data_IF_562222433343
#
_entry.id   IF_562222433343
#
_cell.length_a   1.000
_cell.length_b   1.000
_cell.length_c   1.000
_cell.angle_alpha   90.00
_cell.angle_beta   90.00
_cell.angle_gamma   90.00
#
_symmetry.space_group_name_H-M   'P 1'
#
loop_
_entity.id
_entity.type
_entity.pdbx_description
1 polymer ?
#
# COMPACT_ATOMS: atom_id res chain seq x y z
N UNK A 1 -17.34 -9.06 -67.75
CA UNK A 1 -16.36 -9.80 -66.80
C UNK A 1 -16.97 -10.12 -65.67
N UNK A 2 -17.53 -11.47 -65.32
CA UNK A 2 -17.66 -12.15 -64.06
C UNK A 2 -17.69 -11.05 -62.68
N UNK A 3 -19.21 -11.27 -62.43
CA UNK A 3 -19.86 -12.03 -61.19
C UNK A 3 -19.41 -11.47 -59.53
N UNK A 4 -20.39 -11.55 -58.55
CA UNK A 4 -21.47 -11.94 -58.09
C UNK A 4 -22.20 -10.98 -57.16
N UNK A 5 -23.72 -10.87 -57.39
CA UNK A 5 -24.07 -10.57 -56.38
C UNK A 5 -24.85 -11.71 -55.63
N UNK A 6 -25.19 -11.85 -54.34
CA UNK A 6 -26.43 -12.36 -53.68
C UNK A 6 -26.40 -12.05 -52.02
N UNK A 7 -27.38 -10.99 -51.66
CA UNK A 7 -28.93 -11.38 -50.91
C UNK A 7 -28.55 -12.62 -50.07
N UNK A 8 -29.50 -12.40 -49.08
CA UNK A 8 -29.98 -13.18 -47.64
C UNK A 8 -31.04 -12.43 -47.26
N UNK A 9 -32.37 -12.94 -47.25
CA UNK A 9 -33.29 -13.51 -46.94
C UNK A 9 -33.59 -13.19 -45.37
N UNK A 10 -34.37 -12.63 -44.91
CA UNK A 10 -34.98 -12.26 -44.08
C UNK A 10 -36.09 -13.67 -43.88
N UNK A 11 -36.28 -14.43 -42.35
CA UNK A 11 -37.23 -15.52 -42.03
C UNK A 11 -37.60 -15.26 -40.81
N UNK A 12 -39.04 -14.84 -40.80
CA UNK A 12 -40.36 -14.72 -39.34
C UNK A 12 -40.99 -15.58 -39.55
N UNK A 13 -41.00 -16.53 -38.42
CA UNK A 13 -42.38 -17.39 -37.94
C UNK A 13 -42.60 -17.68 -36.57
N UNK A 14 -43.52 -17.17 -36.00
CA UNK A 14 -44.19 -17.10 -35.00
C UNK A 14 -44.49 -18.66 -33.60
N UNK A 15 -44.16 -17.94 -32.45
CA UNK A 15 -45.16 -18.38 -31.66
C UNK A 15 -45.73 -20.07 -31.33
N UNK A 16 -46.09 -20.60 -29.98
CA UNK A 16 -46.57 -21.38 -29.55
C UNK A 16 -46.68 -20.97 -28.50
N UNK A 17 -48.17 -20.96 -27.48
CA UNK A 17 -48.18 -20.66 -25.77
C UNK A 17 -48.23 -21.93 -25.32
N UNK A 18 -48.12 -22.05 -23.81
CA UNK A 18 -48.69 -23.02 -22.75
C UNK A 18 -47.66 -22.25 -21.85
N UNK A 19 -49.23 -21.99 -20.53
CA UNK A 19 -48.64 -21.29 -19.28
C UNK A 19 -48.39 -22.41 -18.18
N UNK A 20 -48.02 -21.38 -16.85
CA UNK A 20 -47.40 -21.90 -16.04
C UNK A 20 -47.03 -23.32 -15.41
N UNK A 21 -45.85 -23.11 -14.81
CA UNK A 21 -45.90 -23.43 -13.22
C UNK A 21 -44.35 -23.86 -13.09
N UNK A 22 -43.53 -23.39 -11.72
CA UNK A 22 -42.62 -23.33 -11.25
C UNK A 22 -41.38 -22.14 -11.45
N UNK A 23 -40.79 -21.56 -10.90
CA UNK A 23 -40.11 -21.12 -9.69
C UNK A 23 -38.88 -22.33 -9.99
N UNK A 24 -37.68 -21.21 -10.27
CA UNK A 24 -36.61 -20.87 -9.64
C UNK A 24 -35.84 -20.12 -10.49
N UNK A 25 -35.73 -18.81 -10.38
CA UNK A 25 -34.82 -17.97 -11.65
C UNK A 25 -33.45 -18.19 -10.53
N UNK A 26 -32.54 -18.42 -11.62
CA UNK A 26 -30.91 -19.03 -11.76
C UNK A 26 -30.41 -18.00 -10.24
N UNK A 27 -30.67 -18.77 -9.44
CA UNK A 27 -29.37 -18.33 -8.45
C UNK A 27 -28.27 -17.40 -9.10
N UNK A 28 -28.47 -16.15 -9.01
CA UNK A 28 -27.47 -15.40 -9.79
C UNK A 28 -25.77 -16.34 -9.05
N UNK A 29 -24.79 -16.25 -9.71
CA UNK A 29 -23.42 -16.64 -9.45
C UNK A 29 -23.15 -15.64 -8.98
N UNK A 30 -23.16 -15.52 -7.68
CA UNK A 30 -22.03 -14.41 -6.63
C UNK A 30 -20.88 -15.06 -7.16
N UNK A 31 -19.97 -13.79 -7.98
CA UNK A 31 -18.39 -14.58 -8.65
C UNK A 31 -17.92 -14.13 -7.07
N UNK A 32 -17.48 -15.79 -6.78
CA UNK A 32 -16.57 -15.78 -5.58
C UNK A 32 -15.30 -14.82 -5.70
N UNK A 33 -15.23 -14.19 -4.73
CA UNK A 33 -13.78 -13.20 -4.76
C UNK A 33 -13.17 -13.93 -4.46
N UNK A 34 -11.88 -14.38 -5.09
CA UNK A 34 -10.69 -15.08 -4.32
C UNK A 34 -9.70 -13.65 -3.95
N UNK A 35 -9.24 -14.14 -2.43
CA UNK A 35 -8.65 -12.96 -1.86
C UNK A 35 -7.24 -13.57 -1.40
N UNK A 36 -5.94 -12.74 -1.69
CA UNK A 36 -4.72 -13.10 -1.01
C UNK A 36 -3.95 -12.36 0.37
N UNK A 37 -4.11 -13.49 1.04
CA UNK A 37 -3.37 -12.95 2.69
C UNK A 37 -2.01 -13.35 2.65
N UNK A 38 -0.92 -12.60 3.06
CA UNK A 38 0.72 -12.45 3.34
C UNK A 38 0.54 -13.30 4.67
N UNK A 39 1.45 -14.69 4.70
CA UNK A 39 1.70 -14.88 5.88
C UNK A 39 3.59 -15.24 5.64
N UNK A 40 3.90 -14.95 7.20
CA UNK A 40 5.11 -14.62 7.38
C UNK A 40 5.21 -16.03 8.42
N UNK A 41 6.38 -17.23 8.22
CA UNK A 41 6.92 -18.18 9.06
C UNK A 41 8.21 -17.76 9.66
N UNK A 42 8.35 -17.93 11.19
CA UNK A 42 9.66 -17.58 12.03
C UNK A 42 9.95 -19.08 12.68
N UNK A 43 10.95 -19.32 13.02
CA UNK A 43 11.37 -20.16 13.71
C UNK A 43 11.71 -19.47 15.50
N UNK A 44 11.92 -20.08 16.52
CA UNK A 44 12.18 -19.60 17.54
C UNK A 44 13.09 -18.53 17.52
N UNK A 45 14.39 -18.60 16.80
CA UNK A 45 15.52 -17.54 16.20
C UNK A 45 15.46 -16.79 16.02
N UNK A 46 13.75 -16.56 15.26
CA UNK A 46 13.23 -15.34 14.38
C UNK A 46 13.71 -15.96 12.67
N UNK A 47 14.39 -17.07 12.72
CA UNK A 47 15.07 -17.05 11.19
C UNK A 47 13.20 -17.42 10.24
N UNK A 48 13.38 -17.14 8.83
CA UNK A 48 12.26 -17.17 7.94
C UNK A 48 12.61 -18.66 7.76
N UNK A 49 10.54 -19.23 7.77
CA UNK A 49 10.79 -20.78 6.90
C UNK A 49 10.27 -20.62 5.77
N UNK A 50 11.44 -21.22 4.65
CA UNK A 50 10.89 -21.51 2.79
C UNK A 50 10.57 -22.62 2.73
N UNK A 51 10.25 -22.67 1.48
CA UNK A 51 10.11 -23.72 1.24
C UNK A 51 8.82 -24.33 1.52
N UNK A 52 7.58 -24.01 2.69
CA UNK A 52 6.34 -24.63 3.05
C UNK A 52 5.29 -24.75 1.94
N UNK A 53 5.09 -26.22 2.13
CA UNK A 53 3.99 -26.28 1.06
C UNK A 53 2.43 -26.18 1.18
N UNK A 54 1.59 -25.97 0.50
CA UNK A 54 0.02 -25.59 0.82
C UNK A 54 -0.82 -26.76 2.33
N UNK A 55 -0.09 -27.75 2.06
CA UNK A 55 -0.85 -28.91 2.70
C UNK A 55 -0.54 -28.68 4.12
N UNK A 56 0.63 -27.97 4.72
CA UNK A 56 0.88 -27.49 5.95
C UNK A 56 0.09 -26.87 6.90
N UNK A 57 -0.47 -25.47 5.69
CA UNK A 57 -1.18 -24.15 6.17
C UNK A 57 -2.43 -24.62 6.16
N UNK A 58 -3.31 -24.18 7.66
CA UNK A 58 -4.59 -24.40 8.12
C UNK A 58 -4.60 -22.99 7.99
N UNK A 59 -6.59 -22.57 7.45
CA UNK A 59 -6.63 -21.32 7.71
C UNK A 59 -8.09 -21.41 8.28
N UNK A 60 -8.88 -20.69 9.28
CA UNK A 60 -10.05 -20.74 9.96
C UNK A 60 -10.41 -19.14 10.15
N UNK A 61 -11.58 -19.18 9.11
CA UNK A 61 -12.23 -17.99 8.85
C UNK A 61 -13.48 -17.51 10.06
N UNK A 62 -13.83 -17.17 10.61
CA UNK A 62 -14.54 -16.75 12.14
C UNK A 62 -14.34 -18.66 12.73
N UNK A 63 -14.03 -18.46 13.10
CA UNK A 63 -13.53 -20.13 13.95
C UNK A 63 -13.61 -21.51 12.87
N UNK A 64 -13.89 -21.22 11.42
CA UNK A 64 -14.18 -22.05 10.47
C UNK A 64 -12.95 -22.56 9.94
N UNK A 65 -13.04 -24.35 9.31
CA UNK A 65 -12.00 -24.28 8.66
C UNK A 65 -12.16 -23.69 7.13
N UNK A 66 -11.34 -22.85 6.52
CA UNK A 66 -11.29 -22.62 5.16
C UNK A 66 -10.89 -22.64 3.92
N UNK A 67 -10.91 -23.66 2.88
CA UNK A 67 -10.24 -24.35 2.07
C UNK A 67 -9.20 -23.17 1.22
N UNK A 68 -7.59 -23.45 1.54
CA UNK A 68 -6.48 -22.57 0.94
C UNK A 68 -6.77 -23.17 -0.34
N UNK A 69 -7.07 -22.30 -1.68
CA UNK A 69 -6.78 -22.92 -2.73
C UNK A 69 -5.26 -22.73 -3.40
N UNK A 70 -4.37 -21.98 -3.33
CA UNK A 70 -3.32 -21.96 -3.40
C UNK A 70 -2.04 -21.44 -2.63
N UNK A 71 -0.91 -21.90 -2.14
CA UNK A 71 -0.05 -21.27 -1.33
C UNK A 71 1.12 -21.02 -2.10
N UNK A 72 1.24 -19.89 -2.16
CA UNK A 72 2.58 -19.17 -3.13
C UNK A 72 4.27 -18.03 -2.16
N UNK A 73 4.78 -18.67 -2.21
CA UNK A 73 6.11 -17.98 -1.79
C UNK A 73 6.60 -17.29 -2.59
N UNK A 74 6.67 -15.79 -1.96
CA UNK A 74 6.94 -14.59 -2.93
C UNK A 74 8.75 -14.13 -2.19
N UNK A 75 9.52 -14.55 -3.16
CA UNK A 75 10.74 -13.88 -2.28
C UNK A 75 10.71 -12.58 -2.89
N UNK A 76 11.55 -11.58 -2.07
CA UNK A 76 11.91 -9.65 -2.13
C UNK A 76 11.89 -9.24 -3.78
N UNK A 77 11.53 -8.27 -4.28
CA UNK A 77 11.70 -8.30 -5.61
C UNK A 77 13.38 -7.45 -5.21
N UNK A 78 14.32 -7.98 -6.15
CA UNK A 78 15.38 -7.40 -6.62
C UNK A 78 15.71 -7.15 -8.22
N UNK A 79 16.28 -6.27 -8.34
CA UNK A 79 16.62 -5.39 -9.54
C UNK A 79 18.66 -5.73 -9.79
N UNK A 80 18.70 -5.43 -10.64
CA UNK A 80 20.48 -5.23 -11.35
C UNK A 80 20.95 -6.67 -11.11
N UNK A 81 22.37 -6.10 -11.79
CA UNK A 81 23.32 -7.04 -11.63
C UNK A 81 23.88 -7.73 -10.06
N UNK A 82 23.69 -7.15 -9.50
CA UNK A 82 23.90 -7.44 -8.00
C UNK A 82 22.17 -7.89 -7.14
N UNK A 83 21.66 -8.30 -7.73
CA UNK A 83 20.52 -8.30 -7.25
C UNK A 83 20.24 -7.64 -5.54
N UNK A 84 19.47 -6.22 -6.05
CA UNK A 84 19.53 -5.23 -4.85
C UNK A 84 17.80 -5.11 -4.54
N UNK A 85 17.57 -5.06 -3.44
CA UNK A 85 16.34 -4.50 -3.19
C UNK A 85 15.92 -3.37 -3.48
N UNK A 86 14.76 -3.37 -3.91
CA UNK A 86 13.97 -1.84 -4.30
C UNK A 86 13.55 -0.83 -3.53
N UNK A 87 14.02 0.21 -2.77
CA UNK A 87 12.93 0.70 -1.90
C UNK A 87 12.35 1.84 -2.75
N UNK A 88 10.71 1.45 -2.41
CA UNK A 88 9.69 2.21 -2.95
C UNK A 88 9.26 3.37 -1.79
N UNK A 89 9.99 4.74 -1.98
CA UNK A 89 9.27 5.52 -1.00
C UNK A 89 7.97 6.30 -0.75
N UNK A 90 6.83 6.29 -0.26
CA UNK A 90 6.17 7.36 -0.38
C UNK A 90 5.54 8.51 0.77
N UNK A 91 6.07 9.57 0.29
CA UNK A 91 5.51 10.75 1.30
C UNK A 91 4.20 11.25 1.21
N UNK A 92 3.44 11.19 2.35
CA UNK A 92 2.01 11.74 2.62
C UNK A 92 2.11 13.03 3.13
N UNK A 93 1.92 14.04 2.35
CA UNK A 93 2.17 15.22 2.63
C UNK A 93 0.64 15.65 3.00
N UNK A 94 -0.45 14.82 2.35
CA UNK A 94 -1.72 15.12 3.02
C UNK A 94 -2.17 15.23 4.44
N UNK A 95 -1.31 14.26 5.02
CA UNK A 95 -1.85 14.16 6.60
C UNK A 95 -0.38 14.35 7.38
N UNK A 96 0.79 14.45 6.83
CA UNK A 96 2.08 14.81 7.60
C UNK A 96 1.90 16.26 8.22
N UNK A 97 2.51 16.50 9.53
CA UNK A 97 2.12 17.97 10.08
C UNK A 97 2.92 18.75 8.69
N UNK A 98 1.93 20.01 8.51
CA UNK A 98 2.45 21.48 7.90
C UNK A 98 4.22 21.87 8.19
N UNK A 99 4.19 21.95 8.83
CA UNK A 99 5.56 22.44 9.75
C UNK A 99 6.50 21.30 9.71
N UNK A 100 6.35 19.86 9.31
CA UNK A 100 7.50 19.02 9.64
C UNK A 100 8.05 18.81 7.77
N UNK A 101 7.18 19.34 7.24
CA UNK A 101 6.91 18.44 5.92
C UNK A 101 8.05 19.18 4.86
N UNK A 102 8.63 20.50 5.02
CA UNK A 102 9.88 20.86 4.41
C UNK A 102 11.10 20.27 5.00
N UNK A 103 11.36 19.84 5.70
CA UNK A 103 12.89 19.08 6.52
C UNK A 103 12.25 17.66 5.99
N UNK A 104 10.98 16.97 6.14
CA UNK A 104 11.06 16.08 5.13
C UNK A 104 11.31 15.69 3.76
N UNK A 105 10.95 16.53 3.01
CA UNK A 105 11.02 16.47 1.80
C UNK A 105 12.20 17.00 1.57
N UNK A 106 13.45 17.41 2.03
CA UNK A 106 14.81 17.40 2.07
C UNK A 106 15.64 16.51 2.55
N UNK A 107 15.03 15.52 3.88
CA UNK A 107 15.78 14.36 4.04
C UNK A 107 15.15 13.31 2.70
N UNK A 108 14.00 13.50 2.15
CA UNK A 108 13.78 12.50 0.72
C UNK A 108 14.75 12.79 -0.31
N UNK A 109 14.76 13.89 -0.49
CA UNK A 109 15.89 14.67 -1.43
C UNK A 109 17.64 13.95 -0.83
N UNK A 110 17.42 14.18 0.40
CA UNK A 110 19.04 13.60 0.96
C UNK A 110 18.97 12.22 0.66
N UNK A 111 18.14 11.06 0.63
CA UNK A 111 17.71 9.73 0.71
C UNK A 111 17.82 9.42 -0.65
N UNK A 112 17.48 10.33 -1.49
CA UNK A 112 17.67 10.14 -3.14
C UNK A 112 19.46 10.27 -3.64
N UNK A 113 20.07 11.44 -2.80
CA UNK A 113 21.40 11.64 -3.19
C UNK A 113 22.19 10.03 -2.65
N UNK A 114 22.17 10.03 -1.73
CA UNK A 114 22.80 8.42 -1.34
C UNK A 114 22.60 7.15 -1.71
N UNK A 115 20.79 7.31 -2.46
CA UNK A 115 20.83 6.54 -3.43
C UNK A 115 21.29 6.21 -4.84
N UNK A 116 21.44 7.91 -5.66
CA UNK A 116 22.86 7.52 -6.50
C UNK A 116 24.23 7.32 -6.31
N UNK A 117 24.71 7.95 -4.57
CA UNK A 117 26.08 7.74 -4.54
C UNK A 117 26.31 5.91 -4.67
N UNK A 118 25.50 5.29 -3.58
CA UNK A 118 25.48 3.92 -3.37
C UNK A 118 25.05 3.22 -4.14
N UNK A 119 24.35 3.89 -5.65
CA UNK A 119 23.70 2.76 -6.73
C UNK A 119 22.64 1.97 -6.15
N UNK A 120 22.23 2.52 -4.78
CA UNK A 120 20.88 1.93 -4.32
C UNK A 120 19.01 1.97 -5.02
N UNK A 121 18.70 0.77 -5.72
CA UNK A 121 17.72 1.21 -6.14
C UNK A 121 16.90 1.62 -5.60
N UNK A 122 16.05 3.11 -5.99
CA UNK A 122 15.12 3.33 -4.91
C UNK A 122 14.19 4.21 -6.37
N UNK A 123 12.85 4.64 -5.73
CA UNK A 123 11.69 5.41 -6.24
C UNK A 123 11.30 6.10 -5.20
N UNK A 124 10.54 7.67 -5.46
CA UNK A 124 10.12 8.62 -4.63
C UNK A 124 9.01 8.89 -4.74
N UNK A 125 7.64 8.85 -4.38
CA UNK A 125 6.10 9.27 -5.02
C UNK A 125 5.94 9.76 -3.59
N UNK A 126 4.70 11.17 -3.75
CA UNK A 126 4.22 12.00 -3.15
C UNK A 126 2.90 11.36 -2.66
N UNK A 127 1.98 11.80 -2.08
CA UNK A 127 0.38 12.09 -1.84
C UNK A 127 0.04 13.19 -1.72
N UNK A 128 -0.66 13.85 -2.32
CA UNK A 128 -1.01 15.30 -1.97
C UNK A 128 -2.69 15.50 -2.49
N UNK A 129 -3.00 16.56 -3.03
CA UNK A 129 -4.10 17.34 -2.88
C UNK A 129 -4.73 16.66 -4.42
N UNK A 130 -4.11 16.90 -5.22
CA UNK A 130 -3.98 16.28 -6.55
C UNK A 130 -3.94 14.98 -7.22
N UNK A 131 -3.31 13.64 -5.77
CA UNK A 131 -3.19 12.55 -6.14
C UNK A 131 -2.09 11.97 -5.64
N UNK A 132 -1.38 10.58 -6.15
CA UNK A 132 -0.40 9.97 -5.94
C UNK A 132 0.53 10.69 -7.46
N UNK A 133 1.69 10.91 -7.15
CA UNK A 133 2.23 11.79 -8.31
C UNK A 133 3.99 11.26 -8.17
N UNK A 134 4.42 10.90 -8.73
CA UNK A 134 6.27 10.12 -9.20
C UNK A 134 7.01 11.10 -8.24
N UNK A 135 7.45 11.28 -8.12
CA UNK A 135 8.74 12.02 -7.92
C UNK A 135 10.26 11.85 -8.43
N UNK A 136 10.27 10.31 -8.20
CA UNK A 136 11.58 9.78 -8.62
C UNK A 136 11.17 8.74 -9.15
N UNK A 137 11.83 8.22 -10.32
CA UNK A 137 11.72 6.69 -11.11
C UNK A 137 12.83 5.89 -10.83
N UNK A 138 12.78 4.62 -10.40
CA UNK A 138 13.85 3.74 -10.12
C UNK A 138 14.68 3.43 -11.57
N UNK A 139 13.80 3.73 -12.90
CA UNK A 139 14.78 3.51 -14.17
C UNK A 139 15.76 4.63 -14.75
N UNK A 140 15.68 5.77 -13.68
CA UNK A 140 16.31 6.99 -14.12
C UNK A 140 17.83 6.45 -13.56
N UNK A 141 18.65 7.21 -14.60
CA UNK A 141 19.86 7.16 -14.40
C UNK A 141 20.65 7.65 -13.39
N UNK A 142 21.56 6.74 -12.84
CA UNK A 142 22.21 8.10 -11.34
C UNK A 142 22.90 9.25 -11.90
N UNK A 143 23.71 9.47 -13.11
CA UNK A 143 24.11 10.02 -13.47
C UNK A 143 22.94 11.55 -13.89
N UNK A 144 21.60 10.89 -14.14
CA UNK A 144 21.03 12.02 -14.35
C UNK A 144 20.16 12.00 -12.90
N UNK A 145 19.83 11.20 -12.43
CA UNK A 145 19.47 12.25 -10.83
C UNK A 145 20.31 12.71 -10.26
N UNK A 146 22.10 12.31 -10.25
CA UNK A 146 23.15 13.26 -9.58
C UNK A 146 23.19 14.11 -10.43
N UNK A 147 22.75 14.65 -11.62
CA UNK A 147 23.22 16.06 -12.10
C UNK A 147 21.55 17.11 -11.84
N UNK A 148 20.53 16.90 -11.62
CA UNK A 148 19.42 17.05 -10.99
C UNK A 148 19.24 17.92 -9.72
N UNK A 149 19.62 16.70 -8.83
CA UNK A 149 20.17 16.77 -7.33
C UNK A 149 20.96 18.09 -7.17
N UNK A 150 22.01 18.47 -8.19
CA UNK A 150 22.98 19.03 -8.26
C UNK A 150 22.33 20.48 -8.43
N UNK A 151 21.91 20.44 -9.97
CA UNK A 151 21.37 21.62 -10.32
C UNK A 151 20.16 22.30 -9.05
N UNK A 152 19.36 21.40 -8.83
CA UNK A 152 18.74 21.88 -7.33
C UNK A 152 19.29 22.48 -6.11
N UNK A 153 20.46 21.89 -5.67
CA UNK A 153 21.01 22.56 -4.55
C UNK A 153 21.40 23.57 -4.76
N UNK A 154 21.98 24.31 -6.27
CA UNK A 154 22.33 25.41 -6.36
C UNK A 154 21.53 26.31 -6.35
N UNK A 155 20.08 26.10 -6.18
CA UNK A 155 19.05 27.37 -6.53
C UNK A 155 18.63 27.59 -4.44
N UNK A 156 18.86 26.72 -3.69
CA UNK A 156 18.65 26.50 -2.59
C UNK A 156 19.27 25.13 -1.98
N UNK A 157 21.03 25.53 -1.32
CA UNK A 157 21.68 24.57 -0.52
C UNK A 157 21.14 23.60 0.43
N UNK A 158 21.25 21.96 0.21
CA UNK A 158 20.63 21.08 1.23
C UNK A 158 21.22 19.97 1.51
N UNK A 159 22.39 19.63 -0.10
CA UNK A 159 22.61 18.59 -0.12
C UNK A 159 24.41 18.39 0.57
N UNK A 160 24.61 16.91 1.43
CA UNK A 160 26.05 16.93 2.51
C UNK A 160 26.75 16.62 1.01
N UNK A 161 26.78 15.08 0.66
CA UNK A 161 27.52 15.11 -0.15
C UNK A 161 28.05 15.22 -1.52
N UNK A 162 27.91 16.85 -1.94
CA UNK A 162 27.98 17.47 -3.11
C UNK A 162 29.29 16.80 -4.03
N UNK A 163 30.11 16.67 -3.90
CA UNK A 163 31.69 16.52 -4.14
C UNK A 163 31.36 15.28 -4.88
N UNK A 164 30.93 13.96 -4.35
CA UNK A 164 30.63 12.79 -4.62
C UNK A 164 29.98 12.43 -6.10
N UNK A 165 28.41 13.68 -5.42
CA UNK A 165 27.43 13.52 -7.10
C UNK A 165 27.77 14.34 -7.95
N UNK A 166 28.86 15.27 -7.74
CA UNK A 166 29.26 15.40 -8.71
C UNK A 166 30.12 14.97 -10.14
N UNK A 167 30.96 13.72 -9.41
CA UNK A 167 32.04 12.77 -10.24
C UNK A 167 30.79 11.91 -10.77
N UNK A 168 29.49 11.82 -9.91
CA UNK A 168 28.43 11.09 -10.84
C UNK A 168 27.72 11.89 -12.21
N UNK A 169 27.17 12.89 -11.50
CA UNK A 169 27.03 13.88 -12.73
C UNK A 169 27.35 14.52 -13.67
N UNK A 170 28.47 14.20 -13.78
CA UNK A 170 29.53 14.41 -14.86
C UNK A 170 29.39 13.49 -16.35
N UNK A 171 28.64 12.30 -15.78
CA UNK A 171 28.13 11.45 -17.21
C UNK A 171 28.10 11.43 -18.50
N UNK A 172 27.98 10.78 -19.17
CA UNK A 172 27.36 11.23 -20.35
C UNK A 172 25.98 11.26 -20.01
N UNK A 173 25.02 12.32 -20.54
CA UNK A 173 23.55 12.47 -19.78
C UNK A 173 22.64 13.10 -21.03
N UNK A 174 21.73 12.87 -20.86
CA UNK A 174 20.24 13.69 -21.98
C UNK A 174 20.16 15.01 -21.20
N UNK A 175 20.09 16.07 -21.79
CA UNK A 175 20.28 17.50 -21.04
C UNK A 175 18.34 17.12 -21.00
N UNK A 176 17.47 16.60 -21.58
CA UNK A 176 16.08 16.85 -21.89
C UNK A 176 16.01 16.06 -20.53
N UNK A 177 16.45 14.84 -20.43
CA UNK A 177 15.88 14.05 -19.10
C UNK A 177 16.46 14.66 -17.41
N UNK A 178 17.56 15.33 -17.75
CA UNK A 178 17.96 16.19 -16.21
C UNK A 178 16.97 17.19 -16.66
N UNK A 179 16.92 17.59 -17.28
CA UNK A 179 15.67 19.03 -16.98
C UNK A 179 14.40 18.21 -16.84
N UNK A 180 13.53 17.11 -17.04
CA UNK A 180 12.31 16.41 -16.51
C UNK A 180 12.55 16.28 -15.46
N UNK A 181 13.59 15.62 -14.80
CA UNK A 181 14.57 15.13 -13.80
C UNK A 181 13.83 16.11 -12.82
N UNK A 182 14.77 17.40 -12.84
CA UNK A 182 14.99 18.50 -11.97
C UNK A 182 13.63 19.39 -12.10
N UNK A 183 12.99 19.57 -12.88
CA UNK A 183 11.63 19.87 -12.70
C UNK A 183 10.77 18.83 -11.75
N UNK A 184 10.71 17.54 -11.53
CA UNK A 184 10.28 16.67 -10.69
C UNK A 184 10.65 17.36 -9.29
N UNK A 185 12.07 17.23 -9.21
CA UNK A 185 12.36 17.52 -7.77
C UNK A 185 12.09 18.94 -7.45
N UNK A 186 12.11 20.01 -7.88
CA UNK A 186 11.66 21.14 -8.00
C UNK A 186 10.25 21.30 -7.09
N UNK A 187 9.01 20.76 -8.00
CA UNK A 187 7.81 20.64 -7.85
C UNK A 187 7.57 19.63 -6.41
N UNK A 188 8.27 18.43 -6.16
CA UNK A 188 8.54 18.01 -4.78
C UNK A 188 9.02 18.80 -3.70
N UNK A 189 10.20 19.47 -3.79
CA UNK A 189 10.59 20.33 -3.09
C UNK A 189 9.72 21.86 -2.52
N UNK A 190 8.91 22.06 -3.07
CA UNK A 190 8.03 23.27 -3.32
C UNK A 190 6.77 22.80 -2.29
N UNK A 191 6.02 21.48 -2.65
CA UNK A 191 5.14 20.90 -2.03
C UNK A 191 4.03 22.03 -2.68
N UNK A 192 3.01 21.39 -1.63
CA UNK A 192 1.86 21.88 -2.34
C UNK A 192 0.60 22.50 -0.58
N UNK A 193 0.17 24.01 -1.31
CA UNK A 193 -0.62 23.93 0.18
C UNK A 193 -1.95 23.29 0.44
N UNK A 194 -2.25 22.79 1.53
CA UNK A 194 -3.14 21.69 1.60
C UNK A 194 -4.28 22.26 2.95
N UNK A 195 -5.85 22.05 1.90
CA UNK A 195 -7.01 22.40 3.05
C UNK A 195 -7.80 20.82 2.06
N UNK A 196 -8.14 20.56 3.02
CA UNK A 196 -8.91 18.98 2.67
C UNK A 196 -9.69 19.06 4.10
N UNK A 197 -11.06 17.83 3.72
CA UNK A 197 -11.55 17.58 5.21
C UNK A 197 -11.14 16.20 5.07
N UNK A 198 -11.29 15.51 6.34
CA UNK A 198 -10.57 14.18 7.37
C UNK A 198 -10.62 13.33 6.63
N UNK A 199 -11.82 12.81 5.76
CA UNK A 199 -12.77 11.82 5.05
C UNK A 199 -11.66 12.06 3.71
N UNK A 200 -11.89 12.70 3.31
CA UNK A 200 -11.23 13.44 1.20
C UNK A 200 -10.22 13.04 2.01
N UNK A 201 -9.10 13.00 2.81
CA UNK A 201 -7.87 12.71 3.31
C UNK A 201 -7.37 11.53 3.54
N UNK A 202 -8.55 10.73 4.32
CA UNK A 202 -8.51 9.46 4.38
C UNK A 202 -8.73 8.51 2.43
N UNK A 203 -9.67 8.83 1.84
CA UNK A 203 -10.10 8.18 0.96
C UNK A 203 -8.71 8.51 0.04
N UNK A 204 -8.47 9.57 -0.43
CA UNK A 204 -7.39 9.80 -0.89
C UNK A 204 -5.77 9.06 -0.83
N UNK A 205 -5.84 8.81 0.66
CA UNK A 205 -4.73 7.67 0.93
C UNK A 205 -4.76 6.58 0.14
N UNK A 206 -5.82 6.14 0.68
CA UNK A 206 -6.38 4.75 0.24
C UNK A 206 -6.57 4.82 -1.78
N UNK A 207 -7.05 5.42 -2.23
CA UNK A 207 -6.88 5.78 -4.03
C UNK A 207 -5.56 5.96 -4.42
N UNK A 208 -4.73 6.42 -3.54
CA UNK A 208 -3.05 6.46 -3.60
C UNK A 208 -2.33 5.64 -3.68
N UNK A 209 -2.66 5.19 -2.51
CA UNK A 209 -2.18 3.18 -2.79
C UNK A 209 -2.82 2.40 -3.46
N UNK A 210 -4.13 2.36 -4.09
CA UNK A 210 -4.89 1.41 -5.07
C UNK A 210 -4.23 1.83 -6.77
N UNK A 211 -3.70 3.37 -6.65
CA UNK A 211 -2.83 3.45 -7.95
C UNK A 211 -1.69 2.67 -7.91
N UNK A 212 -0.56 2.68 -6.54
CA UNK A 212 0.48 2.46 -6.37
C UNK A 212 0.36 0.70 -7.14
N UNK A 213 -0.57 0.22 -6.23
CA UNK A 213 -0.52 -1.53 -6.82
C UNK A 213 -1.11 -1.68 -8.05
N UNK A 214 -1.56 -0.60 -8.74
CA UNK A 214 -2.06 -0.82 -10.07
C UNK A 214 -0.76 -0.81 -10.75
N UNK A 215 0.13 0.54 -10.27
CA UNK A 215 1.38 0.71 -11.57
C UNK A 215 2.45 -0.58 -10.93
N UNK A 216 2.47 -1.13 -9.82
CA UNK A 216 3.60 -2.03 -9.52
C UNK A 216 3.08 -3.41 -10.04
N UNK A 217 2.41 -3.91 -10.33
CA UNK A 217 1.45 -5.08 -10.31
C UNK A 217 2.13 -6.20 -11.26
N UNK A 218 3.45 -5.48 -12.72
CA UNK A 218 3.79 -6.39 -13.21
C UNK A 218 5.11 -6.77 -12.60
N UNK A 219 5.53 -6.39 -11.49
CA UNK A 219 6.84 -6.52 -10.88
C UNK A 219 7.07 -7.25 -9.75
N UNK A 220 7.44 -8.78 -10.81
CA UNK A 220 7.37 -10.37 -9.58
C UNK A 220 8.67 -9.85 -8.23
N UNK A 221 7.74 -10.45 -7.38
CA UNK A 221 8.53 -10.26 -5.90
C UNK A 221 8.22 -9.64 -4.80
N UNK A 222 8.05 -9.78 -3.93
CA UNK A 222 7.81 -8.69 -2.71
C UNK A 222 8.52 -7.09 -2.77
N UNK A 223 7.05 -6.25 -2.83
CA UNK A 223 7.93 -4.86 -2.95
C UNK A 223 7.37 -4.64 -1.49
N UNK A 224 8.46 -3.23 -1.21
CA UNK A 224 8.97 -2.54 0.20
C UNK A 224 8.58 -1.59 0.01
N UNK A 225 7.63 -0.92 0.60
CA UNK A 225 6.67 0.20 0.47
C UNK A 225 6.91 1.06 1.87
N UNK A 226 7.89 2.07 2.12
CA UNK A 226 7.78 2.89 3.07
C UNK A 226 6.89 3.71 3.07
N UNK A 227 6.02 3.97 3.94
CA UNK A 227 5.43 5.37 3.90
C UNK A 227 5.14 6.22 4.91
N UNK A 228 5.63 7.03 4.53
CA UNK A 228 5.56 8.40 5.45
C UNK A 228 4.83 8.98 5.93
N UNK A 229 4.02 8.75 6.55
CA UNK A 229 2.41 9.70 6.84
C UNK A 229 2.29 10.06 9.06
N UNK A 230 1.24 11.27 8.61
CA UNK A 230 1.21 11.79 9.52
C UNK A 230 0.05 11.53 10.81
N UNK A 231 -0.57 10.39 9.87
CA UNK A 231 -1.96 10.42 9.98
C UNK A 231 -2.76 9.04 9.52
N UNK A 232 -3.49 8.42 10.02
CA UNK A 232 -4.28 7.03 9.67
C UNK A 232 -4.93 6.54 10.61
N UNK A 233 -6.74 7.42 10.59
CA UNK A 233 -7.97 7.22 11.10
C UNK A 233 -8.44 5.96 11.49
N UNK A 234 -8.01 4.77 11.00
CA UNK A 234 -8.31 4.03 11.00
C UNK A 234 -8.55 2.63 12.01
N UNK A 235 -9.36 2.49 12.90
CA UNK A 235 -9.62 1.11 13.74
C UNK A 235 -10.79 0.11 13.16
N UNK A 236 -10.64 -0.96 13.24
CA UNK A 236 -11.41 -2.42 12.69
C UNK A 236 -12.41 -2.52 13.99
N UNK A 237 -13.37 -2.15 13.69
CA UNK A 237 -14.18 -2.69 15.07
C UNK A 237 -15.67 -3.82 14.41
N UNK A 238 -14.62 -5.14 15.20
CA UNK A 238 -15.05 -6.41 14.83
C UNK A 238 -17.07 -6.64 14.41
N UNK A 239 -17.83 -5.77 16.39
CA UNK A 239 -18.86 -5.87 16.40
C UNK A 239 -19.78 -4.88 15.51
N UNK A 240 -18.97 -4.00 14.88
CA UNK A 240 -19.71 -2.97 14.10
C UNK A 240 -19.92 -3.48 12.85
N UNK A 241 -18.65 -4.28 11.96
CA UNK A 241 -18.80 -4.62 10.73
C UNK A 241 -18.11 -3.30 10.01
N UNK A 242 -17.59 -2.49 10.57
CA UNK A 242 -16.85 -1.25 9.75
C UNK A 242 -15.63 -0.82 10.39
N UNK A 243 -14.92 -0.32 9.75
CA UNK A 243 -13.85 0.66 10.20
C UNK A 243 -14.72 2.35 10.59
N UNK A 244 -13.97 2.23 11.94
CA UNK A 244 -13.90 3.47 12.95
C UNK A 244 -13.11 4.93 12.24
N UNK A 245 -13.59 5.78 12.17
CA UNK A 245 -12.89 6.67 11.57
C UNK A 245 -12.31 7.83 13.13
N UNK A 246 -11.78 8.00 13.54
CA UNK A 246 -11.15 8.71 14.44
C UNK A 246 -11.15 10.12 13.92
N UNK A 247 -11.40 11.20 14.71
CA UNK A 247 -10.86 12.41 14.23
C UNK A 247 -10.69 13.63 15.52
N UNK A 248 -9.78 14.26 14.97
CA UNK A 248 -9.38 15.67 16.06
C UNK A 248 -10.70 16.23 16.65
N UNK A 249 -10.63 15.90 18.07
CA UNK A 249 -11.86 16.79 19.05
C UNK A 249 -13.10 16.31 18.70
N UNK A 250 -13.25 14.73 18.47
CA UNK A 250 -14.37 13.40 19.03
C UNK A 250 -13.21 12.45 19.47
N UNK A 251 -14.42 11.94 20.36
CA UNK A 251 -13.57 11.49 21.65
C UNK A 251 -14.10 9.95 21.02
N UNK A 252 -15.25 9.38 20.30
CA UNK A 252 -15.63 8.05 19.86
C UNK A 252 -15.79 8.43 18.21
N UNK A 253 -14.43 7.25 17.76
CA UNK A 253 -14.72 7.35 16.20
C UNK A 253 -16.44 7.26 15.95
N UNK A 254 -16.41 7.24 14.71
CA UNK A 254 -18.06 7.04 14.21
C UNK A 254 -17.64 5.69 13.26
N UNK A 255 -18.67 4.93 12.76
CA UNK A 255 -18.46 3.41 12.16
C UNK A 255 -18.98 4.08 10.68
N UNK A 256 -17.91 3.62 9.80
CA UNK A 256 -18.08 3.97 8.00
C UNK A 256 -18.37 3.02 7.13
N UNK A 257 -19.09 2.42 7.02
CA UNK A 257 -19.22 0.53 6.10
C UNK A 257 -18.84 1.30 5.16
N UNK A 258 -18.97 2.02 4.40
CA UNK A 258 -18.64 2.40 2.60
C UNK A 258 -17.24 2.34 2.44
N UNK A 259 -16.30 3.19 3.94
CA UNK A 259 -15.26 3.36 3.58
C UNK A 259 -14.30 2.10 3.60
N UNK A 260 -14.84 0.83 4.77
CA UNK A 260 -14.45 -0.30 4.38
C UNK A 260 -14.21 -0.88 3.59
N UNK A 261 -15.30 -0.61 2.77
CA UNK A 261 -15.26 -1.60 1.01
C UNK A 261 -13.91 -1.24 0.53
N UNK A 262 -13.64 0.14 0.45
CA UNK A 262 -12.24 1.27 0.06
C UNK A 262 -11.27 0.47 0.74
N UNK A 263 -11.35 0.25 2.00
CA UNK A 263 -10.06 -0.11 3.15
C UNK A 263 -9.71 -1.34 2.42
N UNK A 264 -10.65 -2.22 2.41
CA UNK A 264 -10.47 -3.92 1.90
C UNK A 264 -9.71 -3.91 0.49
N UNK A 265 -10.77 -2.93 -0.28
CA UNK A 265 -10.15 -3.23 -1.83
C UNK A 265 -8.60 -2.59 -1.92
N UNK A 266 -8.40 -2.01 -1.59
CA UNK A 266 -7.16 -1.32 -1.32
C UNK A 266 -5.96 -2.65 -0.56
N UNK A 267 -6.43 -2.89 0.68
CA UNK A 267 -5.91 -4.54 1.03
C UNK A 267 -5.19 -5.43 0.01
N UNK A 268 -6.22 -6.05 -0.69
CA UNK A 268 -6.30 -6.66 -1.63
C UNK A 268 -5.87 -6.59 -2.87
N UNK A 269 -5.82 -5.58 -3.26
CA UNK A 269 -5.13 -4.38 -4.32
C UNK A 269 -3.49 -4.92 -4.25
N UNK A 270 -3.09 -4.18 -3.06
CA UNK A 270 -1.60 -4.43 -2.90
C UNK A 270 -1.00 -5.78 -2.49
N UNK A 271 -1.68 -6.70 -1.58
CA UNK A 271 -1.53 -8.22 -1.61
C UNK A 271 -1.32 -8.90 -3.29
N UNK A 272 -2.52 -8.56 -3.96
CA UNK A 272 -2.44 -8.96 -5.22
C UNK A 272 -1.18 -8.24 -6.11
N UNK A 273 -0.53 -7.63 -5.72
CA UNK A 273 0.53 -7.00 -6.61
C UNK A 273 1.27 -6.92 -5.77
N UNK A 274 1.39 -8.18 -4.60
CA UNK A 274 2.95 -8.40 -3.62
C UNK A 274 3.51 -7.05 -3.28
N UNK A 275 2.70 -6.15 -2.78
CA UNK A 275 2.94 -4.73 -2.47
C UNK A 275 3.12 -5.43 -0.69
N UNK A 276 3.66 -5.19 0.43
CA UNK A 276 3.92 -5.10 1.68
C UNK A 276 4.45 -3.64 2.43
N UNK A 277 3.23 -3.19 2.88
CA UNK A 277 3.41 -1.48 3.42
C UNK A 277 4.43 -1.34 4.95
N UNK A 278 5.08 -0.71 4.86
CA UNK A 278 5.62 -0.50 5.85
C UNK A 278 5.60 0.97 6.55
N UNK A 279 4.32 1.06 7.06
CA UNK A 279 3.91 2.61 7.66
C UNK A 279 4.92 2.99 8.56
N UNK A 280 5.77 4.19 8.24
CA UNK A 280 6.46 5.52 9.24
C UNK A 280 5.80 6.63 9.90
N UNK A 281 5.24 6.75 11.32
CA UNK A 281 4.62 7.51 11.73
C UNK A 281 5.56 8.53 11.88
N UNK A 282 4.86 10.04 11.33
CA UNK A 282 5.25 10.80 11.35
C UNK A 282 4.67 11.58 12.57
N UNK A 283 5.43 11.48 14.12
CA UNK A 283 4.75 11.75 15.06
C UNK A 283 5.42 13.58 15.40
N UNK A 284 4.37 14.68 15.85
CA UNK A 284 4.52 16.02 15.96
C UNK A 284 5.06 16.42 17.67
N UNK A 285 5.98 16.04 18.35
CA UNK A 285 6.16 16.33 19.61
C UNK A 285 6.04 17.63 20.00
N UNK A 286 5.86 18.83 19.71
CA UNK A 286 5.22 20.23 19.86
C UNK A 286 4.04 19.89 19.86
N UNK A 287 2.79 19.10 19.15
CA UNK A 287 1.39 19.24 19.58
C UNK A 287 0.95 19.09 20.92
N UNK A 288 1.99 19.37 22.34
CA UNK A 288 1.27 19.01 23.25
C UNK A 288 0.98 20.25 23.91
N UNK A 289 1.23 21.60 23.38
CA UNK A 289 1.46 22.64 24.15
C UNK A 289 0.14 23.65 23.36
N UNK A 290 -0.45 23.47 22.49
CA UNK A 290 -1.52 24.53 21.87
C UNK A 290 -2.78 24.26 22.10
N UNK A 291 -3.48 23.31 23.08
CA UNK A 291 -4.65 23.41 22.94
C UNK A 291 -5.63 23.15 24.26
N UNK A 292 -5.93 24.09 24.99
CA UNK A 292 -7.07 23.94 26.33
C UNK A 292 -8.13 23.40 25.94
N UNK A 293 -8.59 22.09 25.78
CA UNK A 293 -9.83 21.45 26.22
C UNK A 293 -9.64 20.38 27.31
N UNK A 294 -10.23 20.39 28.66
CA UNK A 294 -9.97 19.46 29.43
C UNK A 294 -11.10 18.00 29.16
N UNK A 295 -10.50 17.18 29.11
CA UNK A 295 -11.65 15.76 29.51
C UNK A 295 -10.65 14.54 28.86
N UNK A 296 -9.55 14.05 29.15
CA UNK A 296 -8.65 13.16 29.37
C UNK A 296 -9.63 11.86 29.89
N UNK A 297 -9.89 11.20 28.49
CA UNK A 297 -10.32 9.77 28.91
C UNK A 297 -10.03 8.82 27.53
N UNK A 298 -9.22 9.46 26.77
CA UNK A 298 -8.94 9.22 25.18
C UNK A 298 -7.87 8.94 25.04
N UNK A 299 -6.87 7.45 24.44
CA UNK A 299 -5.63 7.60 24.23
C UNK A 299 -5.48 8.86 23.10
N UNK A 300 -4.12 8.89 23.42
CA UNK A 300 -3.49 10.11 22.56
C UNK A 300 -3.84 9.68 21.25
N UNK A 301 -4.37 10.79 20.40
CA UNK A 301 -4.28 10.60 18.79
C UNK A 301 -3.22 9.45 17.91
N UNK A 302 -1.69 9.61 18.15
CA UNK A 302 -0.72 9.36 17.93
C UNK A 302 -1.04 7.43 17.80
N UNK A 303 -1.69 7.26 19.22
CA UNK A 303 -1.61 5.83 19.67
C UNK A 303 -2.80 5.04 19.10
N UNK A 304 -3.49 6.05 18.61
CA UNK A 304 -5.18 5.20 17.69
C UNK A 304 -4.24 5.68 16.21
N UNK A 305 -3.76 6.42 15.73
CA UNK A 305 -3.24 6.54 14.58
C UNK A 305 -2.16 5.11 14.30
N UNK A 306 -1.23 5.18 15.60
CA UNK A 306 -0.21 3.87 14.95
C UNK A 306 -1.03 2.24 15.39
N UNK A 307 -2.51 2.27 15.74
CA UNK A 307 -3.13 1.28 15.90
C UNK A 307 -3.16 0.41 14.48
N UNK A 308 -4.43 2.00 13.59
CA UNK A 308 -4.81 1.44 12.50
C UNK A 308 -3.65 1.35 11.50
N UNK A 309 -2.83 2.29 11.66
CA UNK A 309 -1.20 1.89 10.87
C UNK A 309 -0.32 -0.14 11.18
N UNK A 310 -0.66 -0.29 12.28
CA UNK A 310 0.04 -1.86 12.50
C UNK A 310 -0.85 -2.57 11.60
N UNK A 311 -2.98 -2.23 11.81
CA UNK A 311 -3.65 -3.21 11.39
C UNK A 311 -3.57 -3.45 9.79
N UNK A 312 -3.15 -2.31 8.91
CA UNK A 312 -3.00 -2.13 7.70
C UNK A 312 -1.78 -2.73 7.02
N UNK A 313 -0.76 -2.21 8.11
CA UNK A 313 0.52 -2.95 7.93
C UNK A 313 0.59 -4.87 7.74
N UNK A 314 -0.30 -5.02 8.70
CA UNK A 314 0.19 -6.48 9.25
C UNK A 314 -1.16 -7.25 8.16
N UNK A 315 -2.08 -6.64 7.52
CA UNK A 315 -2.62 -6.80 6.34
C UNK A 315 -2.22 -7.10 5.04
N UNK A 316 -1.17 -6.31 5.06
CA UNK A 316 0.02 -5.97 3.41
C UNK A 316 1.47 -7.15 4.00
N UNK A 317 1.43 -7.83 5.17
CA UNK A 317 2.45 -8.52 5.60
C UNK A 317 3.71 -7.58 5.71
N UNK A 318 3.48 -5.88 5.67
CA UNK A 318 4.86 -5.29 6.23
C UNK A 318 4.54 -5.09 8.05
N UNK A 319 5.44 -3.90 8.50
CA UNK A 319 5.47 -3.43 9.42
C UNK A 319 5.05 -2.15 10.31
N UNK A 320 4.84 -1.73 11.55
CA UNK A 320 4.26 -0.11 11.48
C UNK A 320 5.49 0.28 12.21
N UNK A 321 6.05 1.47 12.02
CA UNK A 321 6.90 1.87 12.29
C UNK A 321 7.29 3.14 13.12
N UNK A 322 7.95 3.62 14.16
CA UNK A 322 7.49 5.32 14.28
C UNK A 322 9.13 5.91 13.32
N UNK A 323 8.59 7.55 12.63
CA UNK A 323 9.61 8.09 11.98
C UNK A 323 10.77 9.12 13.24
N UNK A 324 11.02 8.08 13.59
CA UNK A 324 12.23 8.77 14.97
C UNK A 324 13.93 9.10 14.53
N UNK A 325 13.89 8.42 12.84
CA UNK A 325 15.10 8.48 12.79
C UNK A 325 15.27 8.65 11.09
N UNK A 326 16.57 8.65 10.59
CA UNK A 326 17.08 9.77 9.23
C UNK A 326 15.75 8.17 8.10
N UNK A 327 15.57 8.95 7.14
CA UNK A 327 14.60 8.58 5.85
C UNK A 327 15.78 6.82 5.63
N UNK A 328 16.98 7.17 5.58
CA UNK A 328 17.58 6.28 4.85
C UNK A 328 17.45 5.42 5.95
N UNK A 329 17.64 4.90 7.23
CA UNK A 329 17.59 4.51 8.53
C UNK A 329 15.95 3.66 8.48
N UNK A 330 15.46 4.41 8.36
CA UNK A 330 14.33 3.50 7.97
C UNK A 330 13.88 3.13 6.69
N UNK A 331 13.99 3.08 5.52
CA UNK A 331 14.36 2.66 4.45
C UNK A 331 15.52 1.27 4.79
N UNK A 332 16.11 1.19 5.09
CA UNK A 332 17.60 0.24 5.16
C UNK A 332 16.80 -0.65 6.54
N UNK A 333 15.90 -0.28 7.50
CA UNK A 333 14.77 -1.06 8.37
C UNK A 333 13.72 -1.95 7.56
N UNK A 334 12.95 -1.37 6.76
CA UNK A 334 12.55 -1.66 5.79
C UNK A 334 12.76 -2.56 5.21
N UNK A 335 13.93 -2.86 4.54
CA UNK A 335 14.04 -3.72 3.59
C UNK A 335 14.95 -5.16 4.67
N UNK A 336 15.42 -4.59 5.51
CA UNK A 336 15.95 -5.97 6.48
C UNK A 336 14.27 -6.31 7.22
N UNK A 337 13.61 -5.97 6.95
CA UNK A 337 12.10 -6.84 7.10
C UNK A 337 11.53 -7.27 6.15
N UNK A 338 11.95 -6.58 5.13
CA UNK A 338 11.56 -7.29 4.05
C UNK A 338 12.12 -8.82 3.50
N UNK A 339 11.49 -9.80 3.80
CA UNK A 339 12.29 -11.21 3.64
C UNK A 339 10.76 -11.86 2.63
N UNK A 340 11.54 -13.51 2.35
CA UNK A 340 10.10 -14.16 1.73
C UNK A 340 9.27 -14.46 2.95
N UNK A 341 8.18 -14.36 2.23
CA UNK A 341 6.88 -14.41 3.31
C UNK A 341 5.62 -15.45 1.76
N UNK A 342 4.50 -15.93 2.25
CA UNK A 342 3.68 -16.80 1.80
C UNK A 342 2.22 -16.00 1.32
N UNK A 343 1.55 -15.76 0.13
CA UNK A 343 0.87 -15.82 0.02
C UNK A 343 -0.27 -16.74 -0.29
N UNK A 344 -1.12 -16.95 0.94
CA UNK A 344 -2.55 -17.81 0.53
C UNK A 344 -3.74 -17.24 0.23
N UNK A 345 -3.65 -17.73 -1.20
CA UNK A 345 -5.06 -17.56 -1.80
C UNK A 345 -6.07 -18.61 -1.35
N UNK A 346 -7.54 -17.70 -1.51
CA UNK A 346 -8.73 -18.81 -0.66
C UNK A 346 -9.66 -17.80 -0.93
N UNK A 347 -10.77 -18.56 -1.11
CA UNK A 347 -12.05 -18.28 -1.26
C UNK A 347 -13.14 -17.43 -0.11
N UNK A 348 -13.47 -16.19 1.28
CA UNK A 348 -14.37 -16.18 2.10
C UNK A 348 -15.50 -16.08 1.77
N UNK A 349 -15.80 -17.08 2.84
CA UNK A 349 -17.25 -16.56 3.14
C UNK A 349 -18.36 -15.53 2.85
N UNK A 350 -18.91 -15.47 1.82
CA UNK A 350 -20.35 -14.27 1.03
C UNK A 350 -20.56 -13.69 2.48
N UNK A 351 -20.51 -12.55 2.40
CA UNK A 351 -21.07 -11.40 3.32
C UNK A 351 -23.10 -11.74 2.93
N UNK A 352 -23.80 -12.47 3.92
CA UNK A 352 -25.12 -12.48 3.70
C UNK A 352 -25.67 -10.65 3.82
N UNK A 353 -25.02 -9.81 4.53
CA UNK A 353 -25.59 -7.99 4.57
C UNK A 353 -24.12 -7.64 3.22
N UNK A 354 -24.60 -6.69 3.54
CA UNK A 354 -23.77 -5.27 2.61
C UNK A 354 -22.51 -5.27 2.77
N UNK A 355 -22.18 -5.46 4.37
CA UNK A 355 -20.37 -5.88 4.39
C UNK A 355 -20.21 -6.76 6.05
N UNK A 356 -19.77 -7.34 6.03
CA UNK A 356 -19.19 -8.18 7.28
C UNK A 356 -17.64 -8.30 7.53
N UNK A 357 -17.06 -7.91 9.05
CA UNK A 357 -15.95 -8.55 9.32
C UNK A 357 -15.68 -9.54 9.39
N UNK A 358 -14.70 -10.56 9.27
CA UNK A 358 -14.00 -11.86 9.51
C UNK A 358 -13.03 -11.91 10.32
N UNK A 359 -13.36 -12.89 11.28
CA UNK A 359 -11.41 -13.21 12.23
C UNK A 359 -11.35 -14.34 10.99
N UNK A 360 -9.62 -13.82 10.88
CA UNK A 360 -8.75 -14.84 10.07
C UNK A 360 -8.00 -15.33 11.24
N UNK A 361 -7.37 -16.58 11.47
CA UNK A 361 -6.31 -17.27 12.04
C UNK A 361 -5.80 -18.27 10.79
N UNK A 362 -4.31 -18.16 10.91
CA UNK A 362 -3.23 -19.27 10.14
C UNK A 362 -2.51 -20.06 11.03
N UNK A 363 -2.86 -21.19 10.76
CA UNK A 363 -1.84 -22.60 11.42
C UNK A 363 -0.86 -22.77 10.74
N UNK A 364 0.15 -23.48 11.06
CA UNK A 364 1.44 -23.81 10.29
C UNK A 364 1.56 -25.31 11.09
N UNK A 365 1.02 -26.59 10.47
CA UNK A 365 1.30 -28.20 11.27
C UNK A 365 2.66 -28.42 10.91
N UNK A 366 3.01 -28.70 11.86
CA UNK A 366 4.82 -29.33 12.08
C UNK A 366 5.15 -28.88 13.24
N UNK A 367 6.61 -28.33 12.81
CA UNK A 367 7.35 -27.75 13.87
C UNK A 367 6.96 -26.81 14.46
N UNK A 368 7.47 -26.25 16.00
CA UNK A 368 7.04 -24.70 16.65
C UNK A 368 7.54 -23.77 15.69
N UNK A 369 6.87 -23.20 15.43
CA UNK A 369 6.68 -22.23 14.19
C UNK A 369 5.80 -20.78 14.77
N UNK A 370 6.37 -19.67 14.98
CA UNK A 370 5.70 -17.95 15.01
C UNK A 370 5.28 -18.00 13.55
N UNK A 371 3.91 -17.54 13.77
CA UNK A 371 2.96 -17.35 12.20
C UNK A 371 2.31 -15.45 12.60
N UNK A 372 3.24 -14.94 11.89
CA UNK A 372 2.47 -13.37 11.62
C UNK A 372 1.68 -13.61 10.04
N UNK A 373 -0.03 -13.18 10.35
CA UNK A 373 -0.58 -13.04 9.37
C UNK A 373 -1.64 -12.41 10.11
N UNK A 374 -2.62 -11.27 8.65
CA UNK A 374 -3.91 -10.55 9.38
C UNK A 374 -4.42 -11.31 10.41
N UNK A 375 -5.35 -10.58 10.67
CA UNK A 375 -6.15 -10.77 11.90
C UNK A 375 -7.82 -10.95 11.77
N UNK A 376 -8.05 -10.46 9.93
CA UNK A 376 -9.25 -10.30 9.44
C UNK A 376 -9.52 -9.99 8.13
N UNK A 377 -10.52 -9.70 7.77
CA UNK A 377 -11.28 -8.86 6.49
C UNK A 377 -12.60 -8.87 6.38
N UNK A 378 -12.45 -8.00 5.92
CA UNK A 378 -14.00 -7.11 5.13
C UNK A 378 -14.53 -8.31 3.81
N UNK A 379 -15.62 -9.05 4.19
CA UNK A 379 -16.19 -9.77 3.04
C UNK A 379 -17.60 -8.49 2.82
N UNK A 380 -18.39 -8.47 1.73
CA UNK A 380 -19.32 -7.63 1.38
C UNK A 380 -19.77 -8.15 -0.06
N UNK A 381 -20.83 -8.21 0.06
CA UNK A 381 -21.76 -8.45 -0.81
C UNK A 381 -21.48 -7.29 -2.74
N UNK A 382 -21.04 -8.21 -3.95
CA UNK A 382 -21.02 -7.17 -5.19
C UNK A 382 -22.45 -6.70 -4.78
N UNK A 383 -22.04 -5.15 -5.50
CA UNK A 383 -23.35 -4.15 -5.90
C UNK A 383 -24.35 -5.05 -6.76
N UNK A 384 -25.21 -5.34 -6.39
CA UNK A 384 -26.13 -5.21 -7.87
C UNK A 384 -26.53 -4.42 -8.63
#
# INVERSE_FOLDING_TARGET
MKTKSYRHLSLLLFALCAPDMFSQGPKGLELERIVSIPVTVTKKDGARVTGLSAAVFALLEADRNRPVDSVTEVPPLLVGKNKTKVAFVLFDAITSPLRLQTEIRKDCLQALASSAINQAPMSLAEIDRDGLHVVHEVSTPYSTLAAALLILDGESPFLVERDQLRAIGSGPNDKSLISAETERLQKFRRGSIQSSNMMGRFLSQLKALQEMATALQRADGRKTVLWLTGYFPVEVIDVQDSININSFGITSGFPVKSASIDYQRTIDLLNSAQISVFPAQIVDNQSTTDSWVVLDFSQPLDRKTMTGLRQFAQSTGGEAMTASDTIGNLIKRAEDLTTSYYLLRFRPEGAKSDIKWRTLKVQVNGEPVSVKSPNGLFVFSPRK
#
